data_IF_049336814564
#
_entry.id   IF_049336814564
#
_cell.length_a   1.000
_cell.length_b   1.000
_cell.length_c   1.000
_cell.angle_alpha   90.00
_cell.angle_beta   90.00
_cell.angle_gamma   90.00
#
_symmetry.space_group_name_H-M   'P 1'
#
loop_
_entity.id
_entity.type
_entity.pdbx_description
1 polymer ?
#
# COMPACT_ATOMS: atom_id res chain seq x y z
N UNK A 1 72.00 -39.51 14.18
CA UNK A 1 72.37 -38.18 14.14
C UNK A 1 70.88 -37.74 12.95
N UNK A 2 69.63 -37.50 13.17
CA UNK A 2 68.45 -36.95 12.46
C UNK A 2 68.25 -37.32 11.27
N UNK A 3 67.27 -38.46 11.52
CA UNK A 3 66.62 -38.62 10.14
C UNK A 3 65.00 -37.45 10.11
N UNK A 4 64.95 -36.88 9.58
CA UNK A 4 63.98 -35.79 9.16
C UNK A 4 62.53 -36.44 8.83
N UNK A 5 61.57 -35.66 10.11
CA UNK A 5 60.37 -36.55 9.81
C UNK A 5 59.63 -35.51 8.17
N UNK A 6 58.81 -36.51 7.86
CA UNK A 6 57.86 -36.32 6.84
C UNK A 6 56.61 -35.27 7.80
N UNK A 7 56.51 -34.29 6.65
CA UNK A 7 55.44 -33.70 7.39
C UNK A 7 53.75 -34.40 6.60
N UNK A 8 53.05 -34.22 7.52
CA UNK A 8 51.89 -35.17 7.02
C UNK A 8 50.77 -34.15 6.15
N UNK A 9 50.37 -35.32 5.06
CA UNK A 9 49.32 -34.96 3.86
C UNK A 9 48.17 -34.70 4.80
N UNK A 10 47.67 -33.37 4.40
CA UNK A 10 46.26 -32.64 4.52
C UNK A 10 45.14 -33.66 3.89
N UNK A 11 44.20 -33.47 4.78
CA UNK A 11 42.91 -34.31 3.64
C UNK A 11 42.59 -33.29 2.96
N UNK A 12 42.43 -33.91 1.36
CA UNK A 12 41.39 -32.59 0.68
C UNK A 12 40.22 -32.80 1.06
N UNK A 13 39.82 -32.14 1.90
CA UNK A 13 38.30 -31.90 1.91
C UNK A 13 38.19 -30.92 0.48
N UNK A 14 37.32 -31.56 -0.49
CA UNK A 14 36.56 -30.81 -1.51
C UNK A 14 35.13 -30.59 -0.62
N UNK A 15 35.37 -29.23 0.20
CA UNK A 15 34.00 -28.63 0.93
C UNK A 15 33.28 -28.17 -0.69
N UNK A 16 32.22 -29.34 -1.40
CA UNK A 16 31.30 -28.54 -2.20
C UNK A 16 30.50 -27.55 -1.22
N UNK A 17 31.51 -26.52 -1.79
CA UNK A 17 30.21 -25.21 -0.88
C UNK A 17 29.44 -25.00 -2.23
N UNK A 18 28.65 -25.78 -1.81
CA UNK A 18 26.58 -24.91 -1.92
C UNK A 18 26.40 -23.97 -1.27
N UNK A 19 26.73 -22.75 -2.63
CA UNK A 19 26.28 -21.71 -2.50
C UNK A 19 25.04 -20.99 -2.11
N UNK A 20 24.55 -20.51 -1.55
CA UNK A 20 22.90 -20.72 -1.01
C UNK A 20 22.39 -19.61 -2.21
N UNK A 21 21.41 -20.42 -2.62
CA UNK A 21 21.26 -20.22 -3.95
C UNK A 21 20.30 -19.00 -3.22
N UNK A 22 20.39 -17.90 -3.47
CA UNK A 22 19.14 -16.82 -3.61
C UNK A 22 17.89 -17.03 -4.16
N UNK A 23 16.48 -16.99 -3.94
CA UNK A 23 15.80 -17.13 -4.58
C UNK A 23 15.70 -16.20 -5.61
N UNK A 24 14.74 -16.75 -6.58
CA UNK A 24 14.91 -16.51 -8.12
C UNK A 24 13.81 -14.76 -7.98
N UNK A 25 15.06 -13.96 -8.24
CA UNK A 25 14.70 -13.00 -8.37
C UNK A 25 12.99 -12.30 -9.16
N UNK A 26 12.11 -11.97 -8.07
CA UNK A 26 10.60 -12.16 -9.07
C UNK A 26 10.72 -11.47 -10.82
N UNK A 27 10.08 -11.94 -11.47
CA UNK A 27 9.85 -11.25 -12.92
C UNK A 27 9.35 -9.78 -12.84
N UNK A 28 10.81 -9.10 -12.86
CA UNK A 28 10.10 -7.25 -13.01
C UNK A 28 8.79 -7.38 -13.98
N UNK A 29 8.73 -7.72 -14.85
CA UNK A 29 7.56 -7.96 -15.93
C UNK A 29 6.42 -8.14 -15.34
N UNK A 30 6.21 -9.10 -14.00
CA UNK A 30 4.86 -9.67 -13.49
C UNK A 30 4.43 -8.48 -12.05
N UNK A 31 5.30 -7.51 -11.86
CA UNK A 31 5.00 -6.20 -11.16
C UNK A 31 4.19 -5.03 -11.86
N UNK A 32 3.44 -4.54 -10.68
CA UNK A 32 2.69 -3.02 -11.35
C UNK A 32 3.54 -2.48 -11.86
N UNK A 33 4.99 -1.88 -11.51
CA UNK A 33 5.88 -0.94 -12.47
C UNK A 33 6.26 -1.54 -13.43
N UNK A 34 6.05 -2.85 -14.31
CA UNK A 34 6.26 -3.35 -15.33
C UNK A 34 5.45 -2.81 -16.26
N UNK A 35 4.20 -2.40 -16.23
CA UNK A 35 2.58 -2.98 -16.75
C UNK A 35 3.66 -1.41 -17.95
N UNK A 36 2.64 -0.97 -19.04
CA UNK A 36 2.73 -0.35 -19.48
C UNK A 36 1.93 1.27 -19.14
N UNK A 37 2.52 2.44 -19.62
CA UNK A 37 2.36 3.53 -18.45
C UNK A 37 0.07 3.87 -19.05
N UNK A 38 -0.02 3.48 -20.15
CA UNK A 38 -1.49 3.50 -20.67
C UNK A 38 -1.84 1.96 -19.56
N UNK A 39 -1.92 1.51 -18.75
CA UNK A 39 -2.16 0.78 -18.04
C UNK A 39 -2.54 1.14 -16.62
N UNK A 40 -1.11 2.30 -16.72
CA UNK A 40 -0.85 2.63 -15.16
C UNK A 40 -2.39 3.97 -15.30
N UNK A 41 -2.70 4.81 -16.52
CA UNK A 41 -3.14 5.67 -16.02
C UNK A 41 -4.43 5.19 -16.40
N UNK A 42 -4.67 4.05 -16.95
CA UNK A 42 -6.40 3.23 -16.58
C UNK A 42 -6.41 2.91 -15.05
N UNK A 43 -5.66 2.40 -14.39
CA UNK A 43 -5.75 1.79 -12.88
C UNK A 43 -5.97 3.38 -12.10
N UNK A 44 -5.00 4.34 -12.53
CA UNK A 44 -5.27 5.66 -11.75
C UNK A 44 -6.66 6.24 -12.13
N UNK A 45 -7.60 5.94 -12.91
CA UNK A 45 -8.64 6.76 -13.12
C UNK A 45 -9.82 5.74 -12.29
N UNK A 46 -9.37 4.80 -12.39
CA UNK A 46 -10.40 3.96 -11.03
C UNK A 46 -10.25 3.57 -9.75
N UNK A 47 -9.45 4.44 -9.28
CA UNK A 47 -8.73 4.44 -7.78
C UNK A 47 -9.60 5.53 -7.25
N UNK A 48 -10.16 5.92 -5.71
CA UNK A 48 -10.75 6.56 -5.21
C UNK A 48 -9.76 7.35 -4.71
N UNK A 49 -10.19 8.53 -3.82
CA UNK A 49 -8.83 9.76 -3.88
C UNK A 49 -7.80 9.10 -2.78
N UNK A 50 -8.13 8.41 -1.05
CA UNK A 50 -7.35 8.05 -0.80
C UNK A 50 -5.91 6.75 -1.23
N UNK A 51 -6.85 5.78 -1.88
CA UNK A 51 -5.86 4.83 -2.32
C UNK A 51 -5.23 5.93 -3.92
N UNK A 52 -5.48 6.28 -4.70
CA UNK A 52 -5.17 7.55 -5.61
C UNK A 52 -3.91 8.27 -5.06
N UNK A 53 -4.20 9.28 -3.94
CA UNK A 53 -3.04 9.48 -3.40
C UNK A 53 -1.66 8.71 -2.39
N UNK A 54 -2.43 7.35 -2.40
CA UNK A 54 -0.95 6.33 -1.87
C UNK A 54 -0.42 5.62 -3.10
N UNK A 55 -1.08 5.51 -4.26
CA UNK A 55 -0.35 5.19 -5.94
C UNK A 55 0.68 6.65 -5.85
N UNK A 56 -0.32 7.88 -5.91
CA UNK A 56 0.82 8.61 -6.55
C UNK A 56 2.17 9.11 -5.70
N UNK A 57 2.19 8.74 -4.11
CA UNK A 57 3.67 8.63 -3.50
C UNK A 57 4.23 7.58 -3.18
N UNK A 58 3.68 6.39 -3.85
CA UNK A 58 4.98 5.29 -3.80
C UNK A 58 6.10 5.51 -4.96
N UNK A 59 6.18 5.99 -5.87
CA UNK A 59 7.10 6.32 -6.55
C UNK A 59 7.33 7.52 -7.61
N UNK A 60 8.29 8.18 -8.14
CA UNK A 60 8.49 9.18 -8.87
C UNK A 60 7.71 9.00 -10.17
N UNK A 61 7.51 7.95 -10.48
CA UNK A 61 6.52 7.48 -11.83
C UNK A 61 5.44 7.54 -11.58
N UNK A 62 4.56 7.23 -10.74
CA UNK A 62 3.09 7.42 -9.93
C UNK A 62 3.08 9.32 -9.08
N UNK A 63 3.62 9.63 -8.87
CA UNK A 63 3.64 10.91 -8.47
C UNK A 63 3.67 12.04 -9.70
N UNK A 64 4.30 11.79 -10.58
CA UNK A 64 3.85 12.55 -11.55
C UNK A 64 2.72 12.36 -12.58
N UNK A 65 2.53 10.88 -12.73
CA UNK A 65 0.91 10.53 -13.62
C UNK A 65 -0.29 10.46 -13.03
N UNK A 66 -0.38 10.04 -11.43
CA UNK A 66 -1.86 10.09 -10.74
C UNK A 66 -2.42 11.24 -10.81
N UNK A 67 -3.41 11.77 -11.23
CA UNK A 67 -4.23 13.05 -10.79
C UNK A 67 -5.48 12.50 -9.22
N UNK A 68 -4.72 13.42 -8.46
CA UNK A 68 -5.10 13.97 -6.99
C UNK A 68 -6.29 15.01 -7.25
N UNK A 69 -6.80 15.77 -8.22
CA UNK A 69 -7.54 16.92 -8.79
C UNK A 69 -9.02 16.95 -7.61
N UNK A 70 -9.31 18.08 -7.60
CA UNK A 70 -10.66 18.84 -6.94
C UNK A 70 -11.65 17.66 -7.04
N UNK A 71 -11.97 17.00 -8.32
CA UNK A 71 -12.69 16.26 -8.42
C UNK A 71 -12.74 14.73 -8.17
N UNK A 72 -12.06 14.14 -7.93
CA UNK A 72 -11.66 13.02 -6.62
C UNK A 72 -11.98 13.44 -5.59
N UNK A 73 -11.13 14.37 -4.53
CA UNK A 73 -11.49 14.61 -3.32
C UNK A 73 -13.21 14.86 -3.14
N UNK A 74 -14.00 15.49 -4.33
CA UNK A 74 -15.36 15.91 -4.09
C UNK A 74 -16.25 14.57 -3.99
N UNK A 75 -15.76 13.83 -5.22
CA UNK A 75 -16.42 12.39 -5.34
C UNK A 75 -16.46 11.38 -4.11
N UNK A 76 -15.14 11.77 -3.42
CA UNK A 76 -14.77 10.70 -2.11
C UNK A 76 -15.86 11.72 -0.93
N UNK A 77 -16.14 13.00 -0.93
CA UNK A 77 -16.60 13.53 0.13
C UNK A 77 -17.93 13.36 0.20
N UNK A 78 -18.53 13.26 -1.16
CA UNK A 78 -19.92 12.90 -1.75
C UNK A 78 -20.37 11.02 -1.20
N UNK A 79 -19.22 10.65 -1.50
CA UNK A 79 -19.29 8.85 -1.26
C UNK A 79 -19.53 8.75 0.14
N UNK A 80 -18.54 9.45 0.82
CA UNK A 80 -18.66 9.80 2.51
C UNK A 80 -19.79 10.18 2.97
N UNK A 81 -20.30 10.94 2.54
CA UNK A 81 -21.89 11.39 2.59
C UNK A 81 -23.12 10.53 2.60
N UNK A 82 -22.94 9.73 1.09
CA UNK A 82 -24.11 8.84 0.54
C UNK A 82 -23.95 7.34 1.77
N UNK A 83 -22.64 7.48 2.38
CA UNK A 83 -22.50 6.05 3.04
C UNK A 83 -22.75 6.43 4.53
N UNK A 84 -23.16 7.70 4.76
CA UNK A 84 -23.83 7.99 6.44
C UNK A 84 -22.42 8.00 7.14
N UNK A 85 -21.05 8.42 6.44
CA UNK A 85 -19.96 8.29 7.31
C UNK A 85 -19.53 9.77 7.51
N UNK A 86 -18.41 9.98 8.87
CA UNK A 86 -18.30 10.81 9.43
C UNK A 86 -17.42 11.87 7.87
N UNK A 87 -17.79 13.20 7.75
CA UNK A 87 -17.44 13.93 7.05
C UNK A 87 -16.59 15.48 7.85
N UNK A 88 -15.48 15.44 7.16
CA UNK A 88 -14.77 16.54 7.84
C UNK A 88 -14.96 17.51 8.06
N UNK A 89 -15.36 17.99 9.63
CA UNK A 89 -15.90 19.11 10.52
C UNK A 89 -15.58 20.07 10.36
N UNK A 90 -14.25 20.65 9.71
CA UNK A 90 -13.63 21.62 9.67
C UNK A 90 -14.30 23.06 8.84
N UNK A 91 -14.04 24.00 9.29
CA UNK A 91 -15.04 25.35 8.83
C UNK A 91 -14.27 25.52 7.28
N UNK A 92 -13.07 24.75 7.14
CA UNK A 92 -12.31 25.25 5.84
C UNK A 92 -11.61 24.08 5.25
N UNK A 93 -12.04 23.59 4.43
CA UNK A 93 -12.01 22.44 3.62
C UNK A 93 -11.29 22.95 2.14
N UNK A 94 -9.89 23.08 2.07
CA UNK A 94 -9.24 23.32 1.30
C UNK A 94 -8.84 22.69 -0.11
N UNK A 95 -9.53 22.39 -0.84
CA UNK A 95 -9.30 21.03 -1.96
C UNK A 95 -8.31 21.39 -2.77
N UNK A 96 -7.62 22.87 -3.13
CA UNK A 96 -6.55 22.89 -3.39
C UNK A 96 -5.28 22.18 -4.03
N UNK A 97 -4.99 21.83 -2.76
CA UNK A 97 -3.71 20.59 -3.10
C UNK A 97 -4.00 19.41 -2.12
N UNK A 98 -3.30 18.45 -2.25
CA UNK A 98 -3.13 17.05 -1.31
C UNK A 98 -2.62 17.79 0.02
N UNK A 99 -1.65 18.31 0.07
CA UNK A 99 -1.58 18.85 1.81
C UNK A 99 -2.42 19.52 2.33
N UNK A 100 -3.15 20.50 1.72
CA UNK A 100 -3.75 21.29 2.45
C UNK A 100 -5.26 20.37 2.27
N UNK A 101 -5.92 19.67 1.51
CA UNK A 101 -6.99 18.45 1.64
C UNK A 101 -6.67 17.92 3.00
N UNK A 102 -5.63 16.87 2.94
CA UNK A 102 -5.21 16.47 3.88
C UNK A 102 -4.54 16.93 5.63
N UNK A 103 -5.15 18.31 5.91
CA UNK A 103 -5.30 18.89 6.82
C UNK A 103 -6.39 18.34 8.21
N UNK A 104 -6.29 18.33 8.84
CA UNK A 104 -7.33 18.69 10.26
C UNK A 104 -8.00 16.62 9.99
N UNK A 105 -9.47 16.89 9.85
CA UNK A 105 -10.06 15.64 9.88
C UNK A 105 -9.85 14.70 9.05
N UNK A 106 -9.19 15.32 7.89
CA UNK A 106 -9.12 14.50 6.75
C UNK A 106 -8.27 13.38 7.19
N UNK A 107 -7.05 13.96 7.39
CA UNK A 107 -6.09 12.98 8.12
C UNK A 107 -6.64 11.88 8.86
N UNK A 108 -7.53 11.59 9.79
CA UNK A 108 -7.68 10.95 10.68
C UNK A 108 -8.95 9.89 10.12
N UNK A 109 -9.78 11.08 9.03
CA UNK A 109 -10.54 9.82 8.45
C UNK A 109 -10.07 8.75 7.13
N UNK A 110 -8.97 8.93 6.74
CA UNK A 110 -8.15 8.29 6.02
C UNK A 110 -7.42 7.32 6.46
N UNK A 111 -7.07 7.43 7.62
CA UNK A 111 -6.66 6.58 9.03
C UNK A 111 -7.58 5.71 9.22
N UNK A 112 -8.65 5.78 9.73
CA UNK A 112 -10.38 5.56 10.27
C UNK A 112 -10.24 4.22 8.87
N UNK A 113 -10.28 4.89 7.68
CA UNK A 113 -10.63 3.99 6.32
C UNK A 113 -9.06 3.11 6.27
N UNK A 114 -8.19 3.10 6.45
CA UNK A 114 -7.16 1.96 6.23
C UNK A 114 -7.20 0.72 7.61
N UNK A 115 -7.70 1.51 8.33
CA UNK A 115 -7.79 0.62 9.55
C UNK A 115 -9.12 -0.51 9.91
N UNK A 116 -9.81 -0.11 8.98
CA UNK A 116 -11.25 -0.95 8.60
C UNK A 116 -12.22 -0.16 10.27
N UNK A 117 -12.13 1.12 10.91
CA UNK A 117 -12.22 1.22 11.59
C UNK A 117 -14.23 1.79 11.22
N UNK A 118 -14.45 2.02 9.67
CA UNK A 118 -15.65 2.69 9.46
C UNK A 118 -16.62 1.51 8.66
N UNK A 119 -16.15 0.21 8.74
CA UNK A 119 -16.41 -0.84 7.39
C UNK A 119 -17.80 -1.38 8.27
N UNK A 120 -17.84 -1.20 9.66
CA UNK A 120 -18.98 -1.21 11.26
C UNK A 120 -20.16 -0.47 11.43
N UNK A 121 -19.97 0.92 10.72
CA UNK A 121 -20.84 1.95 11.17
C UNK A 121 -22.20 1.69 10.70
N UNK A 122 -22.58 0.85 10.12
CA UNK A 122 -24.10 0.07 9.87
C UNK A 122 -24.19 -1.13 9.39
N UNK A 123 -24.89 -1.76 9.37
CA UNK A 123 -24.73 -3.17 9.15
C UNK A 123 -25.33 -3.25 7.60
N UNK A 124 -24.75 -4.27 6.76
CA UNK A 124 -25.11 -4.08 5.31
C UNK A 124 -23.87 -3.15 4.85
N UNK A 125 -22.84 -2.77 5.36
CA UNK A 125 -22.41 -1.89 4.47
C UNK A 125 -20.99 -2.08 4.11
N UNK A 126 -20.60 -3.67 4.34
CA UNK A 126 -19.46 -4.03 3.58
C UNK A 126 -17.67 -3.43 4.17
N UNK A 127 -16.88 -3.84 3.42
CA UNK A 127 -15.72 -3.01 3.38
C UNK A 127 -15.28 -2.41 2.72
N UNK A 128 -15.37 -0.91 3.25
CA UNK A 128 -14.85 0.18 2.04
C UNK A 128 -13.97 0.29 1.96
N UNK A 129 -12.88 -0.68 2.21
CA UNK A 129 -11.57 -0.75 1.99
C UNK A 129 -11.26 -1.39 0.28
N UNK A 130 -11.64 -2.72 0.60
CA UNK A 130 -11.40 -3.54 -0.45
C UNK A 130 -12.49 -3.53 -1.36
N UNK A 131 -14.19 -2.72 -0.99
CA UNK A 131 -15.61 -3.04 -1.77
C UNK A 131 -15.75 -4.52 -1.76
N UNK A 132 -16.20 -5.09 -0.15
CA UNK A 132 -16.07 -6.29 -0.45
C UNK A 132 -17.70 -6.31 0.48
N UNK A 133 -18.52 -7.31 0.40
CA UNK A 133 -19.61 -7.64 1.28
C UNK A 133 -19.37 -7.60 2.34
N UNK A 134 -18.26 -8.53 3.36
CA UNK A 134 -18.22 -8.54 4.77
C UNK A 134 -16.49 -8.15 5.06
N UNK A 135 -16.36 -7.31 5.89
CA UNK A 135 -14.66 -7.05 6.37
C UNK A 135 -14.03 -8.05 7.45
N UNK A 136 -12.55 -8.28 6.43
CA UNK A 136 -12.38 -9.95 6.90
C UNK A 136 -11.22 -9.40 8.75
N UNK A 137 -10.84 -7.94 7.91
CA UNK A 137 -10.00 -6.93 8.66
C UNK A 137 -10.53 -6.63 10.15
N UNK A 138 -11.55 -7.30 10.59
CA UNK A 138 -11.94 -6.50 11.93
C UNK A 138 -11.53 -6.79 13.22
N UNK A 139 -11.11 -5.43 13.78
CA UNK A 139 -10.83 -6.19 14.71
C UNK A 139 -12.06 -6.10 15.41
N UNK A 140 -12.20 -7.50 16.31
CA UNK A 140 -13.39 -7.19 16.91
C UNK A 140 -13.19 -6.23 18.03
N UNK A 141 -14.12 -5.10 18.47
CA UNK A 141 -13.61 -4.38 19.40
C UNK A 141 -13.75 -4.71 21.06
N UNK A 142 -13.77 -6.07 20.72
CA UNK A 142 -13.82 -6.88 22.47
C UNK A 142 -12.08 -7.27 22.11
N UNK A 143 -11.14 -6.73 21.82
CA UNK A 143 -9.42 -6.81 21.84
C UNK A 143 -8.81 -5.87 22.07
N UNK A 144 -9.38 -5.06 22.59
CA UNK A 144 -8.86 -3.80 23.30
C UNK A 144 -9.46 -3.88 24.76
#
# INVERSE_FOLDING_TARGET
MLTLLEPARAPDHAANEEEPQCPPKPDSRASLAGLPTELHILIAKHLIYPDALSLKHTSRHFFYLVDTGVRLKVAWLKERRSHDLECPNDRQCDLRSDLRFCRGSVRLLMQRRREHLECESRPGLGCLVFGTAACIHRRSLAQR
#
